data_IF_197499297835
#
_entry.id   IF_197499297835
#
_cell.length_a   1.000
_cell.length_b   1.000
_cell.length_c   1.000
_cell.angle_alpha   90.00
_cell.angle_beta   90.00
_cell.angle_gamma   90.00
#
_symmetry.space_group_name_H-M   'P 1'
#
loop_
_entity.id
_entity.type
_entity.pdbx_description
1 polymer ?
#
# COMPACT_ATOMS: atom_id res chain seq x y z
N UNK A 1 20.24 -0.48 -17.80
CA UNK A 1 18.94 -0.69 -18.43
C UNK A 1 19.01 0.72 -19.20
N UNK A 2 18.57 -0.38 -20.40
CA UNK A 2 18.45 0.64 -21.90
C UNK A 2 18.00 1.66 -21.65
N UNK A 3 18.28 3.17 -22.15
CA UNK A 3 17.65 4.21 -22.03
C UNK A 3 16.42 4.78 -22.94
N UNK A 4 15.89 3.60 -23.74
CA UNK A 4 14.94 3.34 -24.77
C UNK A 4 13.70 3.12 -23.25
N UNK A 5 13.92 1.55 -22.71
CA UNK A 5 13.21 1.81 -21.74
C UNK A 5 12.51 2.53 -21.16
N UNK A 6 13.48 3.60 -20.67
CA UNK A 6 13.05 4.73 -19.62
C UNK A 6 12.57 5.33 -20.38
N UNK A 7 12.53 5.49 -21.23
CA UNK A 7 11.81 7.05 -22.02
C UNK A 7 10.39 6.38 -22.09
N UNK A 8 10.41 5.24 -22.72
CA UNK A 8 8.98 4.22 -22.96
C UNK A 8 8.31 4.04 -21.09
N UNK A 9 8.98 3.83 -20.18
CA UNK A 9 8.41 4.11 -19.07
C UNK A 9 7.73 5.45 -18.62
N UNK A 10 8.47 6.12 -19.06
CA UNK A 10 8.24 7.84 -18.54
C UNK A 10 6.97 8.32 -19.31
N UNK A 11 7.03 8.22 -20.67
CA UNK A 11 5.82 8.20 -21.94
C UNK A 11 4.69 7.64 -20.77
N UNK A 12 4.54 6.47 -20.25
CA UNK A 12 3.19 6.01 -19.92
C UNK A 12 3.07 6.12 -18.72
N UNK A 13 3.49 6.95 -17.85
CA UNK A 13 3.68 7.02 -16.51
C UNK A 13 3.17 8.67 -16.70
N UNK A 14 3.34 9.72 -17.78
CA UNK A 14 2.85 11.06 -17.97
C UNK A 14 1.41 10.49 -18.69
N UNK A 15 1.13 9.92 -19.63
CA UNK A 15 -0.14 9.64 -20.38
C UNK A 15 -1.25 8.26 -19.30
N UNK A 16 -0.32 8.21 -18.07
CA UNK A 16 -1.24 7.69 -16.99
C UNK A 16 -1.90 8.66 -16.13
N UNK A 17 -0.90 9.61 -15.32
CA UNK A 17 -1.59 10.85 -14.55
C UNK A 17 -2.19 11.64 -15.47
N UNK A 18 -2.38 12.02 -16.96
CA UNK A 18 -3.38 12.69 -17.55
C UNK A 18 -4.49 11.77 -17.45
N UNK A 19 -4.86 10.61 -17.86
CA UNK A 19 -5.69 9.99 -17.72
C UNK A 19 -6.43 9.37 -16.36
N UNK A 20 -5.64 9.17 -15.23
CA UNK A 20 -6.11 8.80 -14.11
C UNK A 20 -7.16 10.11 -12.99
N UNK A 21 -6.70 11.08 -14.14
CA UNK A 21 -6.59 12.79 -12.99
C UNK A 21 -8.59 13.10 -13.75
N UNK A 22 -9.62 13.44 -12.06
CA UNK A 22 -8.91 13.65 -10.92
C UNK A 22 -9.15 12.51 -9.92
N UNK A 23 -8.84 11.20 -10.29
CA UNK A 23 -9.36 10.28 -9.66
C UNK A 23 -8.98 9.78 -8.08
N UNK A 24 -7.36 10.53 -8.27
CA UNK A 24 -6.43 10.05 -6.86
C UNK A 24 -6.72 11.23 -5.78
N UNK A 25 -7.48 11.54 -6.33
CA UNK A 25 -9.13 13.01 -4.98
C UNK A 25 -9.45 12.20 -4.93
N UNK A 26 -10.39 11.27 -5.26
CA UNK A 26 -11.27 10.57 -4.70
C UNK A 26 -10.60 9.62 -4.08
N UNK A 27 -9.86 8.48 -4.30
CA UNK A 27 -9.18 7.66 -3.82
C UNK A 27 -8.58 7.95 -2.41
N UNK A 28 -8.00 9.57 -2.15
CA UNK A 28 -7.47 10.24 -1.31
C UNK A 28 -8.38 10.11 -0.05
N UNK A 29 -9.80 10.50 -0.80
CA UNK A 29 -10.75 10.69 0.73
C UNK A 29 -11.57 9.70 0.60
N UNK A 30 -11.45 8.63 -0.20
CA UNK A 30 -11.60 7.07 0.39
C UNK A 30 -10.58 6.65 1.15
N UNK A 31 -9.55 6.96 1.37
CA UNK A 31 -8.28 6.67 2.00
C UNK A 31 -8.69 7.29 3.81
N UNK A 32 -9.17 8.26 3.28
CA UNK A 32 -9.34 9.28 4.86
C UNK A 32 -10.31 8.30 5.39
N UNK A 33 -11.67 8.13 4.47
CA UNK A 33 -12.67 7.25 5.43
C UNK A 33 -12.39 6.13 5.56
N UNK A 34 -11.21 5.37 4.94
CA UNK A 34 -10.97 3.96 5.84
C UNK A 34 -9.95 3.93 6.78
N UNK A 35 -9.06 5.13 6.86
CA UNK A 35 -8.57 5.47 8.12
C UNK A 35 -9.51 5.91 9.50
N UNK A 36 -10.48 6.72 9.19
CA UNK A 36 -11.34 7.05 10.49
C UNK A 36 -12.59 5.94 11.19
N UNK A 37 -12.87 4.76 9.21
CA UNK A 37 -13.54 3.91 9.76
C UNK A 37 -12.94 3.08 10.48
N UNK A 38 -11.41 2.86 10.43
CA UNK A 38 -10.50 1.95 11.25
C UNK A 38 -10.55 2.22 12.80
N UNK A 39 -10.49 3.27 13.23
CA UNK A 39 -10.62 4.43 13.96
C UNK A 39 -11.41 4.24 15.05
N UNK A 40 -12.78 3.69 14.61
CA UNK A 40 -14.24 3.71 14.66
C UNK A 40 -14.60 2.52 15.30
N UNK A 41 -13.52 1.71 14.95
CA UNK A 41 -14.27 0.14 15.17
C UNK A 41 -14.83 -0.33 13.79
N UNK A 42 -14.88 0.43 12.78
CA UNK A 42 -15.84 -0.26 11.64
C UNK A 42 -14.62 -1.10 10.68
N UNK A 43 -14.07 -2.13 10.26
CA UNK A 43 -12.80 -2.31 10.04
C UNK A 43 -13.44 -2.77 8.60
N UNK A 44 -14.76 -3.37 8.15
CA UNK A 44 -15.03 -4.37 7.71
C UNK A 44 -15.29 -2.75 6.28
N UNK A 45 -15.07 -1.45 6.40
CA UNK A 45 -15.04 -0.43 5.73
C UNK A 45 -14.24 -0.49 5.39
N UNK A 46 -13.14 -0.32 6.10
CA UNK A 46 -11.04 0.08 5.70
C UNK A 46 -11.14 -1.43 4.74
N UNK A 47 -11.84 -2.28 4.98
CA UNK A 47 -11.04 -3.70 4.35
C UNK A 47 -11.62 -3.33 3.19
N UNK A 48 -12.74 -2.83 2.54
CA UNK A 48 -13.56 -2.74 1.40
C UNK A 48 -12.89 -1.78 0.38
N UNK A 49 -12.68 -0.54 1.04
CA UNK A 49 -12.16 0.74 0.48
C UNK A 49 -10.56 0.12 -0.30
N UNK A 50 -10.22 -0.48 0.89
CA UNK A 50 -8.23 -1.12 0.80
C UNK A 50 -8.82 -2.30 -0.25
N UNK A 51 -9.41 -3.09 -0.11
CA UNK A 51 -9.84 -3.98 -1.78
C UNK A 51 -10.09 -3.08 -3.15
N UNK A 52 -11.06 -2.39 -2.70
CA UNK A 52 -11.15 -1.39 -4.09
C UNK A 52 -9.92 -0.79 -4.47
N UNK A 53 -9.11 -0.20 -3.53
CA UNK A 53 -7.57 0.07 -4.40
C UNK A 53 -6.48 -0.77 -4.74
N UNK A 54 -6.63 -1.88 -4.08
CA UNK A 54 -6.10 -2.59 -4.51
C UNK A 54 -6.25 -3.58 -6.11
N UNK A 55 -7.52 -3.80 -5.53
CA UNK A 55 -7.50 -3.89 -7.82
C UNK A 55 -8.03 -2.87 -8.63
N UNK A 56 -7.87 -1.62 -8.34
CA UNK A 56 -7.92 0.23 -8.90
C UNK A 56 -5.97 -0.26 -9.65
N UNK A 57 -5.60 -0.46 -8.35
CA UNK A 57 -4.11 -0.27 -8.88
C UNK A 57 -3.78 -1.96 -10.03
N UNK A 58 -4.14 -2.69 -9.21
CA UNK A 58 -3.95 -4.37 -10.19
C UNK A 58 -4.03 -3.73 -11.60
N UNK A 59 -5.96 -3.89 -11.73
CA UNK A 59 -6.87 -3.81 -13.47
C UNK A 59 -5.84 -2.16 -13.87
N UNK A 60 -5.89 -1.33 -13.55
CA UNK A 60 -5.41 0.17 -14.21
C UNK A 60 -4.06 0.43 -14.30
N UNK A 61 -3.63 0.29 -13.02
CA UNK A 61 -2.07 0.59 -13.39
C UNK A 61 -0.94 -0.75 -13.97
N UNK A 62 -1.32 -1.72 -13.35
CA UNK A 62 -0.53 -2.78 -13.86
C UNK A 62 -1.07 -3.63 -15.21
N UNK A 63 -2.61 -3.63 -15.55
CA UNK A 63 -3.26 -4.55 -16.40
C UNK A 63 -3.07 -3.42 -17.74
N UNK A 64 -3.60 -1.74 -17.69
CA UNK A 64 -4.13 -1.31 -19.00
C UNK A 64 -3.07 -0.66 -19.39
N UNK A 65 -2.45 0.11 -18.02
CA UNK A 65 -0.83 0.48 -18.37
C UNK A 65 0.12 -0.07 -19.01
N UNK A 66 0.75 -0.61 -18.39
CA UNK A 66 1.77 -2.04 -18.34
C UNK A 66 1.49 -2.86 -18.52
N UNK A 67 0.88 -3.73 -18.99
CA UNK A 67 0.36 -4.72 -19.17
C UNK A 67 1.09 -4.92 -20.55
N UNK A 68 1.43 -4.26 -21.56
CA UNK A 68 1.50 -4.62 -23.02
C UNK A 68 3.02 -4.37 -22.96
N UNK A 69 3.83 -4.43 -21.60
CA UNK A 69 5.11 -3.97 -21.92
C UNK A 69 5.71 -4.83 -21.47
N UNK A 70 5.40 -5.06 -20.37
CA UNK A 70 6.07 -6.45 -19.70
C UNK A 70 5.90 -7.57 -18.73
N UNK A 71 5.79 -8.72 -18.75
CA UNK A 71 5.12 -9.72 -18.59
C UNK A 71 4.85 -9.42 -16.99
N UNK A 72 6.16 -8.96 -16.25
CA UNK A 72 5.74 -8.82 -14.85
C UNK A 72 4.73 -7.67 -14.40
N UNK A 73 4.37 -7.16 -15.08
CA UNK A 73 2.86 -5.97 -15.31
C UNK A 73 1.68 -6.91 -14.79
N UNK A 74 1.28 -8.15 -15.79
CA UNK A 74 0.46 -9.23 -15.56
C UNK A 74 0.60 -10.24 -14.26
N UNK A 75 1.81 -10.38 -13.79
CA UNK A 75 2.28 -11.08 -12.78
C UNK A 75 1.67 -9.85 -11.39
N UNK A 76 2.20 -8.81 -11.35
CA UNK A 76 1.91 -7.92 -10.40
C UNK A 76 -0.30 -7.47 -10.67
N UNK A 77 -0.90 -7.44 -11.72
CA UNK A 77 -2.28 -7.95 -11.84
C UNK A 77 -2.64 -8.45 -10.80
N UNK A 78 -2.17 -9.89 -11.13
CA UNK A 78 -2.66 -11.12 -10.74
C UNK A 78 -2.81 -10.92 -9.25
N UNK A 79 -1.17 -10.44 -8.45
CA UNK A 79 -0.75 -10.02 -7.38
C UNK A 79 -1.99 -9.57 -6.67
N UNK A 80 -2.19 -8.29 -7.19
CA UNK A 80 -2.87 -6.98 -6.31
C UNK A 80 -4.41 -7.12 -6.70
N UNK A 81 -5.07 -7.88 -7.51
CA UNK A 81 -6.47 -9.17 -7.76
C UNK A 81 -6.68 -9.99 -6.10
N UNK A 82 -5.63 -10.76 -6.30
CA UNK A 82 -5.47 -11.51 -5.37
C UNK A 82 -5.69 -11.05 -3.50
N UNK A 83 -5.11 -10.29 -3.71
CA UNK A 83 -5.07 -9.10 -2.66
C UNK A 83 -6.39 -8.58 -2.14
N UNK A 84 -6.81 -8.20 -3.32
CA UNK A 84 -8.08 -7.32 -3.14
C UNK A 84 -9.20 -8.27 -2.65
N UNK A 85 -9.14 -9.52 -3.42
CA UNK A 85 -9.80 -10.48 -2.93
C UNK A 85 -9.98 -11.14 -1.72
N UNK A 86 -8.94 -11.32 -1.34
CA UNK A 86 -8.24 -11.89 0.34
C UNK A 86 -8.67 -10.66 1.41
N UNK A 87 -8.33 -9.11 0.94
CA UNK A 87 -9.31 -8.66 2.21
C UNK A 87 -10.63 -8.30 1.87
N UNK A 88 -11.75 -8.62 0.54
CA UNK A 88 -12.73 -8.62 0.76
C UNK A 88 -13.64 -9.79 1.17
N UNK A 89 -13.00 -10.60 1.64
CA UNK A 89 -13.51 -11.93 2.25
C UNK A 89 -13.15 -11.78 3.22
N UNK A 90 -11.93 -11.45 3.57
CA UNK A 90 -11.53 -11.57 5.21
C UNK A 90 -12.50 -11.20 6.41
N UNK A 91 -13.04 -11.54 7.23
CA UNK A 91 -13.45 -11.03 8.59
C UNK A 91 -12.43 -10.34 9.62
N UNK A 92 -12.12 -9.04 9.61
CA UNK A 92 -11.19 -8.43 10.43
C UNK A 92 -11.96 -8.24 12.11
N UNK A 93 -10.97 -8.77 12.66
CA UNK A 93 -11.28 -8.14 14.50
C UNK A 93 -10.35 -7.61 14.71
N UNK A 94 -10.52 -7.06 15.57
CA UNK A 94 -9.44 -6.44 16.14
C UNK A 94 -8.85 -7.58 17.46
N UNK A 95 -7.52 -7.33 17.25
CA UNK A 95 -6.97 -8.24 18.52
C UNK A 95 -4.83 -7.27 18.40
N UNK A 96 -5.65 -6.23 18.08
CA UNK A 96 -4.22 -5.41 18.19
C UNK A 96 -3.44 -4.85 19.45
N UNK A 97 -2.55 -4.63 20.04
CA UNK A 97 -2.47 -3.81 21.21
C UNK A 97 -2.13 -2.64 20.61
N UNK A 98 -2.08 -1.80 21.93
CA UNK A 98 -2.44 -0.16 21.66
C UNK A 98 -1.20 0.65 20.74
N UNK A 99 -0.30 -0.21 20.92
CA UNK A 99 1.14 0.28 20.17
C UNK A 99 1.25 0.16 18.33
N UNK A 100 0.25 -1.34 18.02
CA UNK A 100 0.30 -1.83 16.93
C UNK A 100 -1.05 -0.79 16.46
N UNK A 101 -1.95 -0.22 16.91
CA UNK A 101 -2.69 0.81 16.50
C UNK A 101 -2.38 1.94 16.42
N UNK A 102 -1.29 2.75 17.02
CA UNK A 102 -0.76 3.88 17.01
C UNK A 102 0.52 3.24 15.57
N UNK A 103 1.05 2.38 15.31
CA UNK A 103 1.80 2.79 14.33
C UNK A 103 1.26 2.03 13.31
N UNK A 104 0.45 1.29 13.16
CA UNK A 104 -0.53 1.27 11.68
C UNK A 104 -1.24 2.38 11.37
N UNK A 105 -1.58 3.07 12.13
CA UNK A 105 -2.25 4.39 11.82
C UNK A 105 -1.42 5.49 11.13
N UNK A 106 -0.18 5.58 11.63
CA UNK A 106 1.05 6.61 11.19
C UNK A 106 1.34 5.65 9.52
N UNK A 107 1.30 4.33 9.49
CA UNK A 107 1.73 4.16 8.47
C UNK A 107 0.60 4.34 7.58
N UNK A 108 -0.39 4.02 7.77
CA UNK A 108 -1.78 4.27 6.71
C UNK A 108 -1.60 5.98 6.48
N UNK A 109 -1.65 7.00 7.60
CA UNK A 109 -1.40 8.07 7.08
C UNK A 109 0.11 8.48 6.13
N UNK A 110 0.97 7.93 6.80
CA UNK A 110 2.07 8.14 5.72
C UNK A 110 1.96 7.46 3.72
N UNK A 111 0.97 6.57 3.97
CA UNK A 111 0.56 5.67 2.65
C UNK A 111 -0.74 7.05 2.27
N UNK A 112 -1.22 7.83 3.05
CA UNK A 112 -2.19 8.47 2.24
C UNK A 112 -1.43 10.10 1.98
N UNK A 113 -0.38 10.63 2.71
CA UNK A 113 -0.11 11.85 2.71
C UNK A 113 1.76 12.24 2.24
N UNK A 114 2.10 11.22 3.30
CA UNK A 114 3.61 11.11 3.21
C UNK A 114 4.47 10.72 1.59
N UNK A 115 3.63 9.32 0.90
CA UNK A 115 3.99 9.85 -0.56
C UNK A 115 3.73 10.87 -1.27
N UNK A 116 2.76 11.67 -1.36
CA UNK A 116 2.31 13.48 -1.53
C UNK A 116 3.54 14.14 -1.57
N UNK A 117 3.62 13.97 0.06
CA UNK A 117 5.02 14.86 0.42
C UNK A 117 6.01 14.98 -0.46
N UNK A 118 6.52 13.50 -0.44
CA UNK A 118 7.77 13.26 -0.95
C UNK A 118 7.87 13.76 -2.93
N UNK A 119 7.00 13.69 -3.49
CA UNK A 119 7.12 13.66 -4.50
C UNK A 119 7.02 15.18 -4.82
N UNK A 120 6.57 15.75 -4.00
CA UNK A 120 6.32 17.61 -3.81
C UNK A 120 7.63 18.12 -3.77
N UNK A 121 8.61 17.47 -2.64
CA UNK A 121 10.24 17.73 -2.20
C UNK A 121 11.11 17.37 -3.36
N UNK A 122 10.39 16.48 -4.73
CA UNK A 122 11.22 16.27 -5.55
C UNK A 122 10.83 17.09 -6.43
N UNK A 123 9.55 18.38 -6.78
CA UNK A 123 9.37 19.24 -7.42
C UNK A 123 8.55 18.32 -8.57
N UNK A 124 7.61 17.45 -8.41
CA UNK A 124 6.77 17.01 -9.08
C UNK A 124 5.06 17.81 -8.96
N UNK A 125 4.61 17.72 -10.26
CA UNK A 125 3.74 18.70 -10.37
C UNK A 125 2.62 17.58 -9.29
N UNK A 126 1.33 18.73 -8.88
CA UNK A 126 0.27 17.90 -8.33
C UNK A 126 -0.50 16.42 -8.95
N UNK A 127 -0.63 16.66 -9.82
CA UNK A 127 -1.09 15.86 -10.96
C UNK A 127 -0.01 13.99 -11.05
N UNK A 128 1.28 14.31 -10.73
CA UNK A 128 2.02 13.35 -11.25
C UNK A 128 2.33 12.64 -9.74
N UNK A 129 1.83 13.23 -8.69
CA UNK A 129 2.07 12.57 -7.41
C UNK A 129 1.83 11.03 -7.22
N UNK A 130 2.52 10.12 -6.44
CA UNK A 130 1.99 9.08 -5.97
C UNK A 130 0.86 8.82 -4.85
N UNK A 131 -0.41 8.91 -5.16
CA UNK A 131 -1.87 8.51 -4.48
C UNK A 131 -1.93 6.92 -3.78
N UNK A 132 -2.49 7.12 -2.48
CA UNK A 132 -2.79 5.96 -2.38
C UNK A 132 -4.14 5.69 -3.17
N UNK A 133 -4.43 4.06 -3.87
CA UNK A 133 -5.52 3.75 -4.42
C UNK A 133 -5.42 4.02 -6.12
N UNK A 134 -4.35 4.86 -6.03
CA UNK A 134 -4.20 4.93 -7.39
C UNK A 134 -2.42 4.08 -7.98
N UNK A 135 -1.42 4.52 -7.25
CA UNK A 135 -0.20 4.06 -6.83
C UNK A 135 0.27 2.88 -6.18
N UNK A 136 0.59 1.92 -6.52
CA UNK A 136 1.38 1.02 -5.95
C UNK A 136 1.66 0.94 -4.23
N UNK A 137 2.86 1.92 -4.51
CA UNK A 137 3.57 2.09 -3.17
C UNK A 137 2.73 2.69 -2.21
N UNK A 138 2.10 3.94 -2.05
CA UNK A 138 1.23 4.43 -0.91
C UNK A 138 0.21 2.87 -0.73
N UNK A 139 -0.24 2.20 -1.81
CA UNK A 139 -1.26 1.09 -1.26
C UNK A 139 -0.99 0.05 -0.68
N UNK A 140 0.32 -0.27 -1.16
CA UNK A 140 1.11 -0.96 -0.25
C UNK A 140 0.98 -0.58 1.30
N UNK A 141 1.66 0.45 1.38
CA UNK A 141 2.32 1.05 2.71
C UNK A 141 0.79 1.03 3.35
N UNK A 142 -0.07 1.96 2.90
CA UNK A 142 -1.11 2.55 3.63
C UNK A 142 -2.12 0.55 4.42
N UNK A 143 -1.99 -0.81 3.84
CA UNK A 143 -2.41 -1.64 3.71
C UNK A 143 -1.71 -2.35 4.90
N UNK A 144 -0.28 -1.72 4.85
CA UNK A 144 0.58 -2.44 5.92
C UNK A 144 0.17 -2.04 7.24
N UNK A 145 -0.02 -0.71 7.50
CA UNK A 145 -0.83 -0.08 8.38
C UNK A 145 -2.10 -0.58 8.43
N UNK A 146 -2.83 -1.21 7.72
CA UNK A 146 -4.29 -1.10 8.62
C UNK A 146 -4.38 -2.53 8.88
N UNK A 147 -3.19 -3.99 8.07
CA UNK A 147 -3.05 -4.76 9.00
C UNK A 147 -2.65 -5.15 10.14
N UNK A 148 -2.16 -3.80 11.01
CA UNK A 148 -1.45 -3.57 12.11
C UNK A 148 -2.29 -3.38 13.04
N UNK A 149 -3.21 -2.23 12.33
CA UNK A 149 -4.13 -1.87 13.19
C UNK A 149 -5.02 -2.67 13.44
N UNK A 150 -5.91 -3.88 12.62
CA UNK A 150 -6.74 -5.04 12.29
C UNK A 150 -6.24 -6.17 11.34
N UNK A 151 -5.58 -6.78 12.30
CA UNK A 151 -5.17 -7.65 12.02
C UNK A 151 -6.22 -9.01 11.41
N UNK A 152 -5.48 -9.52 10.47
CA UNK A 152 -6.67 -10.87 9.46
C UNK A 152 -5.73 -11.41 8.89
N UNK A 153 -6.19 -12.93 9.24
CA UNK A 153 -5.70 -13.90 8.45
C UNK A 153 -4.93 -13.63 6.98
N UNK A 154 -3.84 -14.10 7.30
CA UNK A 154 -2.96 -13.61 5.61
C UNK A 154 -3.51 -12.50 5.17
N UNK A 155 -4.11 -11.28 5.25
CA UNK A 155 -3.95 -9.80 4.67
C UNK A 155 -2.52 -9.41 4.41
N UNK A 156 -1.85 -9.82 5.62
CA UNK A 156 -0.41 -8.95 5.48
C UNK A 156 0.48 -9.63 4.52
N UNK A 157 0.70 -10.93 4.38
CA UNK A 157 1.62 -11.29 3.52
C UNK A 157 1.40 -10.94 2.54
N UNK A 158 1.11 -10.55 1.52
CA UNK A 158 1.15 -9.82 0.13
C UNK A 158 1.55 -8.88 0.35
N UNK A 159 0.80 -7.54 1.26
CA UNK A 159 1.56 -6.34 1.64
C UNK A 159 2.99 -6.40 1.94
N UNK A 160 3.32 -7.42 2.97
CA UNK A 160 4.47 -7.30 3.36
C UNK A 160 5.01 -8.04 2.28
N UNK A 161 5.20 -8.93 1.59
CA UNK A 161 6.16 -9.46 0.47
C UNK A 161 6.56 -8.35 -0.69
N UNK A 162 5.44 -7.77 -0.79
CA UNK A 162 5.85 -6.19 -2.03
C UNK A 162 6.28 -5.58 -1.27
N UNK A 163 5.96 -5.41 -0.35
CA UNK A 163 7.03 -4.04 0.11
C UNK A 163 8.26 -3.94 0.90
N UNK A 164 8.93 -5.71 0.80
CA UNK A 164 9.86 -6.26 0.91
C UNK A 164 10.79 -6.23 -0.29
N UNK A 165 9.93 -6.77 -1.79
CA UNK A 165 10.38 -7.02 -2.76
C UNK A 165 10.59 -5.37 -3.38
N UNK A 166 9.84 -4.57 -3.34
CA UNK A 166 10.32 -3.65 -3.84
C UNK A 166 10.81 -2.13 -2.98
N UNK A 167 10.71 -2.22 -1.90
CA UNK A 167 11.61 -1.91 -1.10
C UNK A 167 13.24 -1.97 -1.23
N UNK A 168 13.49 -3.29 -1.34
CA UNK A 168 14.75 -4.05 -1.59
C UNK A 168 15.23 -3.78 -2.99
N UNK A 169 14.36 -3.60 -4.25
CA UNK A 169 14.68 -3.33 -5.24
C UNK A 169 14.66 -1.19 -5.65
N UNK A 170 14.36 -0.75 -4.69
CA UNK A 170 14.54 0.72 -4.65
C UNK A 170 16.41 1.31 -4.38
N UNK A 171 16.55 0.57 -3.70
CA UNK A 171 17.94 0.57 -3.18
C UNK A 171 19.11 0.26 -4.33
N UNK A 172 18.18 -1.17 -4.97
CA UNK A 172 19.02 -1.41 -6.27
C UNK A 172 19.32 -0.58 -7.09
N UNK A 173 18.37 0.26 -7.52
CA UNK A 173 17.75 0.96 -8.46
C UNK A 173 18.07 3.12 -8.30
N UNK A 174 18.60 2.56 -7.04
CA UNK A 174 19.18 3.96 -6.70
C UNK A 174 17.55 4.95 -6.14
N UNK A 175 16.13 4.74 -6.39
CA UNK A 175 14.82 5.22 -6.84
C UNK A 175 14.79 5.63 -4.95
N UNK A 176 14.49 6.20 -4.91
CA UNK A 176 14.42 7.28 -3.55
C UNK A 176 13.18 7.11 -3.03
N UNK A 177 12.58 6.73 -3.99
CA UNK A 177 10.65 7.01 -4.01
C UNK A 177 10.02 5.59 -3.01
N UNK A 178 10.91 4.59 -3.58
CA UNK A 178 10.82 3.29 -3.14
C UNK A 178 11.06 3.06 -1.46
N UNK A 179 12.21 3.27 -0.92
CA UNK A 179 12.85 2.97 0.08
C UNK A 179 12.06 3.19 1.39
N UNK A 180 10.71 4.13 1.46
CA UNK A 180 9.87 4.56 2.57
C UNK A 180 9.53 2.59 2.81
N UNK A 181 9.22 2.18 1.90
CA UNK A 181 8.54 0.64 1.73
C UNK A 181 9.55 -0.49 2.73
N UNK A 182 11.13 -0.32 2.25
CA UNK A 182 11.61 -1.05 3.01
C UNK A 182 11.63 -1.01 4.16
N UNK A 183 11.53 0.53 5.09
CA UNK A 183 12.18 0.99 6.41
C UNK A 183 10.76 0.62 6.67
N UNK A 184 9.04 0.59 6.30
CA UNK A 184 7.87 -0.11 6.90
C UNK A 184 8.44 -1.35 7.06
N UNK A 185 8.32 -2.08 6.07
CA UNK A 185 8.23 -3.40 6.07
C UNK A 185 9.29 -4.20 7.24
N UNK A 186 10.47 -3.68 7.74
CA UNK A 186 10.89 -3.86 8.79
C UNK A 186 10.38 -3.53 9.53
N UNK A 187 9.70 -2.61 9.86
CA UNK A 187 9.30 -2.02 11.31
C UNK A 187 7.76 -3.07 11.59
N UNK A 188 7.14 -3.32 10.26
CA UNK A 188 6.08 -4.52 10.30
C UNK A 188 6.71 -5.80 10.89
N UNK A 189 7.89 -6.46 10.46
CA UNK A 189 8.37 -7.22 11.10
C UNK A 189 8.84 -7.65 12.36
N UNK A 190 9.43 -6.26 12.91
CA UNK A 190 9.56 -6.22 13.84
C UNK A 190 8.75 -6.32 14.91
N UNK A 191 7.78 -5.37 15.22
CA UNK A 191 6.59 -5.11 15.84
C UNK A 191 5.76 -6.98 16.07
N UNK A 192 5.34 -7.07 14.49
CA UNK A 192 5.07 -8.70 14.70
C UNK A 192 5.84 -9.93 15.57
N UNK A 193 6.92 -9.34 15.35
CA UNK A 193 8.36 -10.25 16.22
C UNK A 193 8.44 -10.28 17.43
N UNK A 194 7.93 -8.72 18.32
CA UNK A 194 7.78 -8.65 19.85
C UNK A 194 6.84 -9.25 20.03
N UNK A 195 5.13 -8.96 19.27
CA UNK A 195 4.47 -9.52 19.95
C UNK A 195 4.44 -11.19 20.13
N UNK A 196 5.37 -12.10 18.94
CA UNK A 196 5.33 -13.37 19.17
C UNK A 196 5.87 -13.74 20.16
N UNK A 197 6.49 -12.81 20.82
CA UNK A 197 7.57 -13.43 22.10
C UNK A 197 7.24 -12.63 23.55
N UNK A 198 6.22 -11.53 22.87
CA UNK A 198 5.57 -11.13 24.22
C UNK A 198 4.81 -12.03 25.21
N UNK A 199 5.01 -12.19 26.17
CA UNK A 199 4.60 -13.45 27.51
C UNK A 199 2.79 -12.69 27.43
N UNK A 200 1.84 -14.01 27.01
CA UNK A 200 0.44 -13.95 27.06
C UNK A 200 0.16 -13.72 28.54
N UNK A 201 0.41 -12.45 29.08
CA UNK A 201 -0.95 -12.52 30.42
C UNK A 201 -1.70 -13.56 30.16
N UNK A 202 -1.81 -14.22 31.42
CA UNK A 202 -3.24 -15.31 31.98
C UNK A 202 -3.58 -14.43 32.42
N UNK A 203 -4.95 -14.00 32.07
CA UNK A 203 -5.64 -13.50 32.83
C UNK A 203 -6.50 -14.90 33.49
N UNK A 204 -6.51 -15.03 35.13
CA UNK A 204 -6.93 -15.95 36.19
C UNK A 204 -8.32 -15.33 35.62
N UNK A 205 -8.88 -16.61 35.58
CA UNK A 205 -10.56 -16.79 35.59
C UNK A 205 -11.11 -16.22 36.72
#
# INVERSE_FOLDING_TARGET
MDNELLALIRERMDLYHEVIWPLPLVFTALGLIALIASLLDMYRISYYIAATSWLMVGIVFFGLFFGSYHYMAYVNLLIFTAQAIIMAISKPEYSGNTARRISGSLMMVFGLVGYVILGLEQGRQINELAYFGTNPFPTIMFSLGLSLVVPARFVWVIPLALALFYGALSFRIYMPFGRPLAYASLAVVILMMIDLFAPKKHTPD
#
